data_IF_003223565084
#
_entry.id   IF_003223565084
#
_cell.length_a   1.000
_cell.length_b   1.000
_cell.length_c   1.000
_cell.angle_alpha   90.00
_cell.angle_beta   90.00
_cell.angle_gamma   90.00
#
_symmetry.space_group_name_H-M   'P 1'
#
loop_
_entity.id
_entity.type
_entity.pdbx_description
1 polymer ?
#
# COMPACT_ATOMS: atom_id res chain seq x y z
N UNK A 1 40.69 -68.52 11.26
CA UNK A 1 40.02 -68.65 10.03
C UNK A 1 39.08 -67.68 9.60
N UNK A 2 39.76 -66.42 10.03
CA UNK A 2 39.43 -64.85 10.07
C UNK A 2 40.02 -64.69 8.13
N UNK A 3 40.87 -65.68 7.55
CA UNK A 3 41.23 -65.61 5.96
C UNK A 3 40.39 -66.24 5.32
N UNK A 4 39.37 -67.12 5.29
CA UNK A 4 38.53 -68.39 4.63
C UNK A 4 37.58 -67.03 3.69
N UNK A 5 38.07 -67.72 2.06
CA UNK A 5 37.02 -66.74 1.60
C UNK A 5 35.60 -66.12 1.78
N UNK A 6 35.16 -67.17 2.42
CA UNK A 6 33.23 -66.82 2.79
C UNK A 6 33.23 -65.38 3.93
N UNK A 7 34.15 -65.12 4.57
CA UNK A 7 34.38 -64.09 5.86
C UNK A 7 34.76 -63.27 4.89
N UNK A 8 36.01 -62.94 3.97
CA UNK A 8 36.11 -61.89 2.58
C UNK A 8 34.83 -60.84 2.07
N UNK A 9 33.96 -62.08 1.47
CA UNK A 9 32.89 -62.07 0.94
C UNK A 9 32.20 -61.53 2.05
N UNK A 10 31.73 -62.11 2.49
CA UNK A 10 30.13 -61.63 3.83
C UNK A 10 30.74 -60.32 4.43
N UNK A 11 32.11 -60.27 4.56
CA UNK A 11 32.86 -58.37 4.89
C UNK A 11 32.59 -57.25 4.40
N UNK A 12 32.73 -57.46 2.59
CA UNK A 12 32.84 -57.49 1.71
C UNK A 12 31.07 -56.72 1.30
N UNK A 13 30.28 -57.63 1.32
CA UNK A 13 28.93 -57.84 1.54
C UNK A 13 28.35 -56.36 2.35
N UNK A 14 28.94 -56.59 3.52
CA UNK A 14 28.09 -55.48 4.43
C UNK A 14 28.86 -54.55 4.87
N UNK A 15 30.02 -53.92 3.74
CA UNK A 15 30.86 -53.21 3.62
C UNK A 15 29.43 -52.41 2.40
N UNK A 16 29.65 -53.15 1.32
CA UNK A 16 28.76 -52.64 0.57
C UNK A 16 27.36 -52.35 1.13
N UNK A 17 26.54 -52.87 1.84
CA UNK A 17 25.54 -52.46 2.27
C UNK A 17 25.48 -51.43 2.67
N UNK A 18 26.43 -50.80 4.05
CA UNK A 18 26.82 -50.02 4.53
C UNK A 18 27.22 -48.67 3.75
N UNK A 19 27.64 -48.98 2.64
CA UNK A 19 27.88 -47.97 1.86
C UNK A 19 26.87 -47.43 0.99
N UNK A 20 26.15 -48.26 0.83
CA UNK A 20 24.52 -48.14 -0.43
C UNK A 20 23.59 -47.57 0.71
N UNK A 21 23.33 -47.48 1.98
CA UNK A 21 23.21 -46.97 2.96
C UNK A 21 23.00 -45.73 3.28
N UNK A 22 24.65 -44.96 3.47
CA UNK A 22 24.87 -43.88 3.18
C UNK A 22 24.86 -43.02 2.24
N UNK A 23 24.84 -43.40 0.74
CA UNK A 23 24.52 -43.05 -0.35
C UNK A 23 22.87 -42.51 -0.75
N UNK A 24 22.18 -43.56 -0.01
CA UNK A 24 20.41 -43.34 0.33
C UNK A 24 20.13 -42.60 0.97
N UNK A 25 20.97 -42.57 2.01
CA UNK A 25 20.79 -41.44 3.06
C UNK A 25 21.35 -39.68 2.68
N UNK A 26 22.50 -39.91 2.04
CA UNK A 26 23.16 -38.69 1.36
C UNK A 26 22.25 -37.98 0.08
N UNK A 27 21.89 -38.87 -0.55
CA UNK A 27 20.22 -38.88 -1.81
C UNK A 27 19.47 -37.99 -0.89
N UNK A 28 18.72 -38.50 0.39
CA UNK A 28 17.58 -38.21 1.02
C UNK A 28 17.77 -37.05 1.31
N UNK A 29 19.22 -36.95 2.35
CA UNK A 29 19.39 -34.99 2.91
C UNK A 29 19.39 -34.14 1.74
N UNK A 30 19.78 -34.41 0.37
CA UNK A 30 19.48 -33.78 -1.12
C UNK A 30 18.22 -33.23 -1.17
N UNK A 31 17.30 -34.44 -1.45
CA UNK A 31 16.27 -34.40 -1.64
C UNK A 31 15.12 -33.34 -0.71
N UNK A 32 15.86 -33.69 0.47
CA UNK A 32 15.04 -32.53 1.92
C UNK A 32 15.62 -31.12 1.35
N UNK A 33 17.26 -31.24 1.09
CA UNK A 33 17.83 -29.69 1.15
C UNK A 33 16.89 -28.90 -0.06
N UNK A 34 16.57 -29.65 -1.31
CA UNK A 34 15.94 -29.58 -2.09
C UNK A 34 14.26 -28.22 -1.79
N UNK A 35 13.44 -29.25 -1.69
CA UNK A 35 12.41 -29.38 -1.12
C UNK A 35 12.23 -28.01 -0.09
N UNK A 36 12.78 -28.30 1.08
CA UNK A 36 13.58 -26.76 1.99
C UNK A 36 13.73 -25.53 1.09
N UNK A 37 14.25 -25.10 -0.31
CA UNK A 37 14.91 -24.07 -0.42
C UNK A 37 13.69 -24.16 -1.18
N UNK A 38 12.66 -24.49 -1.65
CA UNK A 38 11.55 -24.39 -2.60
C UNK A 38 10.51 -23.26 -1.45
N UNK A 39 10.07 -24.22 -1.00
CA UNK A 39 9.28 -23.87 0.68
C UNK A 39 9.50 -22.68 1.53
N UNK A 40 10.89 -22.40 1.74
CA UNK A 40 11.78 -21.18 2.04
C UNK A 40 11.25 -19.82 1.11
N UNK A 41 11.55 -19.84 0.06
CA UNK A 41 11.40 -18.77 -0.71
C UNK A 41 9.65 -18.07 -0.09
N UNK A 42 8.75 -19.09 -0.52
CA UNK A 42 7.19 -18.75 -0.54
C UNK A 42 6.84 -18.58 1.15
N UNK A 43 7.67 -19.40 2.02
CA UNK A 43 7.51 -18.64 3.41
C UNK A 43 8.19 -17.56 3.90
N UNK A 44 9.06 -17.46 3.40
CA UNK A 44 9.91 -16.07 3.93
C UNK A 44 9.02 -14.68 3.43
N UNK A 45 8.65 -14.71 2.00
CA UNK A 45 7.72 -14.28 1.35
C UNK A 45 6.10 -13.34 2.23
N UNK A 46 5.63 -15.23 2.61
CA UNK A 46 4.47 -14.79 3.38
C UNK A 46 4.61 -14.27 5.29
N UNK A 47 5.56 -14.42 5.32
CA UNK A 47 6.02 -14.27 6.90
C UNK A 47 6.10 -12.55 6.58
N UNK A 48 6.95 -12.11 5.53
CA UNK A 48 7.15 -10.66 5.74
C UNK A 48 6.08 -10.09 5.24
N UNK A 49 4.79 -10.49 4.32
CA UNK A 49 3.77 -9.63 4.47
C UNK A 49 2.54 -9.42 5.68
N UNK A 50 2.56 -10.81 5.86
CA UNK A 50 1.94 -10.99 7.74
C UNK A 50 2.60 -9.88 8.65
N UNK A 51 3.90 -9.67 9.06
CA UNK A 51 4.61 -8.75 9.35
C UNK A 51 4.28 -7.58 9.31
N UNK A 52 4.51 -6.98 7.40
CA UNK A 52 3.50 -5.75 7.32
C UNK A 52 2.54 -5.26 7.71
N UNK A 53 1.28 -6.30 7.57
CA UNK A 53 0.05 -6.40 7.60
C UNK A 53 -0.04 -5.84 8.94
N UNK A 54 1.00 -6.48 10.10
CA UNK A 54 0.83 -6.71 11.58
C UNK A 54 1.08 -5.58 11.70
N UNK A 55 2.26 -5.21 11.00
CA UNK A 55 2.41 -3.32 11.65
C UNK A 55 1.77 -2.12 11.46
N UNK A 56 0.97 -3.03 9.77
CA UNK A 56 -0.04 -1.24 9.26
C UNK A 56 -1.36 -1.18 10.38
N UNK A 57 -1.83 -2.69 10.44
CA UNK A 57 -2.99 -3.05 11.45
C UNK A 57 -2.85 -2.23 12.81
N UNK A 58 -1.59 -2.35 13.16
CA UNK A 58 -1.29 -1.72 14.90
C UNK A 58 -1.25 -0.35 14.46
N UNK A 59 -0.91 0.51 13.68
CA UNK A 59 -0.99 1.85 13.16
C UNK A 59 -2.63 2.30 12.85
N UNK A 60 -3.60 1.48 12.46
CA UNK A 60 -4.84 1.99 12.35
C UNK A 60 -4.99 1.77 11.19
N UNK A 61 -4.09 0.40 10.50
CA UNK A 61 -4.57 0.86 8.67
C UNK A 61 -5.73 -0.81 8.74
N UNK A 62 -6.90 -0.38 8.71
CA UNK A 62 -8.25 -1.66 8.36
C UNK A 62 -7.64 -2.87 7.22
N UNK A 63 -6.86 -3.73 7.61
CA UNK A 63 -6.52 -4.96 6.51
C UNK A 63 -7.25 -5.74 7.21
N UNK A 64 -8.23 -6.77 6.24
CA UNK A 64 -8.55 -8.04 5.87
C UNK A 64 -8.24 -8.92 6.05
N UNK A 65 -7.20 -10.03 6.82
CA UNK A 65 -6.59 -11.24 6.43
C UNK A 65 -7.91 -11.68 5.30
N UNK A 66 -6.67 -12.37 4.39
CA UNK A 66 -7.46 -12.96 3.48
C UNK A 66 -7.91 -14.51 3.54
N UNK A 67 -8.79 -15.36 2.96
CA UNK A 67 -8.81 -16.85 3.59
C UNK A 67 -8.35 -17.50 3.07
N UNK A 68 -6.93 -17.48 1.80
CA UNK A 68 -5.88 -17.96 1.64
C UNK A 68 -4.25 -18.33 2.44
N UNK A 69 -4.38 -17.11 3.15
CA UNK A 69 -3.70 -17.82 4.55
C UNK A 69 -3.82 -18.74 5.67
N UNK A 70 -5.53 -18.98 5.63
CA UNK A 70 -6.30 -19.80 6.04
C UNK A 70 -5.80 -21.54 5.36
N UNK A 71 -6.34 -21.29 4.17
CA UNK A 71 -5.72 -22.40 3.58
C UNK A 71 -4.26 -22.67 3.53
N UNK A 72 -3.49 -22.14 3.74
CA UNK A 72 -2.02 -22.22 3.67
C UNK A 72 -1.89 -23.26 4.84
N UNK A 73 -1.67 -22.22 5.80
CA UNK A 73 -1.60 -22.96 7.07
C UNK A 73 -2.50 -24.07 7.72
N UNK A 74 -3.69 -24.75 6.96
CA UNK A 74 -4.37 -25.75 6.84
C UNK A 74 -3.68 -26.93 6.12
N UNK A 75 -3.19 -26.67 4.56
CA UNK A 75 -2.20 -27.48 4.07
C UNK A 75 -0.74 -27.73 4.51
N UNK A 76 -0.45 -26.49 5.20
CA UNK A 76 1.54 -26.98 5.86
C UNK A 76 1.09 -27.93 6.87
N UNK A 77 0.04 -28.04 8.01
CA UNK A 77 -0.23 -28.84 9.08
C UNK A 77 -0.46 -30.18 8.55
N UNK A 78 -0.96 -30.04 7.09
CA UNK A 78 -1.61 -31.42 6.81
C UNK A 78 -0.02 -32.17 6.33
N UNK A 79 0.46 -31.29 5.48
CA UNK A 79 1.76 -32.00 5.01
C UNK A 79 3.08 -32.62 5.94
N UNK A 80 2.68 -31.36 7.12
CA UNK A 80 3.96 -31.85 8.28
C UNK A 80 3.59 -32.85 9.09
N UNK A 81 2.24 -32.80 8.79
CA UNK A 81 1.99 -34.41 9.37
C UNK A 81 2.13 -35.63 8.98
N UNK A 82 1.68 -35.61 7.53
CA UNK A 82 2.26 -37.08 6.82
C UNK A 82 4.09 -36.93 6.90
N UNK A 83 4.48 -35.45 6.61
CA UNK A 83 6.06 -36.28 6.52
C UNK A 83 6.64 -36.57 8.40
N UNK A 84 6.06 -36.45 9.43
CA UNK A 84 5.97 -36.87 10.77
C UNK A 84 5.87 -38.48 10.79
N UNK A 85 5.03 -38.82 10.02
CA UNK A 85 4.86 -40.12 9.93
C UNK A 85 5.67 -40.99 9.38
N UNK A 86 6.04 -40.48 7.84
CA UNK A 86 7.68 -41.13 7.58
C UNK A 86 8.04 -39.64 6.50
N UNK A 87 9.55 -39.80 7.49
CA UNK A 87 10.23 -38.51 7.24
C UNK A 87 10.99 -39.19 5.61
N UNK A 88 10.43 -39.25 5.25
CA UNK A 88 10.74 -39.28 3.42
C UNK A 88 10.64 -38.13 2.68
N UNK A 89 11.12 -37.30 1.81
CA UNK A 89 10.97 -36.79 0.87
C UNK A 89 10.14 -37.01 -0.21
N UNK A 90 9.98 -38.47 -0.40
CA UNK A 90 9.12 -39.20 -1.22
C UNK A 90 7.78 -38.82 -0.60
N UNK A 91 7.62 -38.96 0.56
CA UNK A 91 6.13 -38.86 1.10
C UNK A 91 6.02 -37.66 1.06
N UNK A 92 6.57 -36.49 0.84
CA UNK A 92 6.30 -35.04 0.22
C UNK A 92 5.95 -34.96 -0.58
N UNK A 93 6.78 -35.60 -2.00
CA UNK A 93 6.32 -35.47 -3.33
C UNK A 93 5.06 -36.17 -3.85
N UNK A 94 4.54 -37.42 -2.96
CA UNK A 94 3.83 -38.48 -3.18
C UNK A 94 2.35 -37.03 -3.80
N UNK A 95 1.39 -37.51 -4.51
CA UNK A 95 0.32 -36.91 -5.01
C UNK A 95 0.40 -35.65 -5.16
N UNK A 96 -0.37 -34.60 -4.70
CA UNK A 96 -0.70 -33.52 -4.92
C UNK A 96 -0.05 -32.25 -3.80
N UNK A 97 0.05 -32.56 -2.44
CA UNK A 97 0.28 -32.52 -1.27
C UNK A 97 1.39 -30.92 -1.51
N UNK A 98 2.46 -31.42 -1.96
CA UNK A 98 3.65 -30.61 -2.30
C UNK A 98 2.87 -29.48 -2.96
N UNK A 99 2.88 -29.92 -4.01
CA UNK A 99 2.51 -28.74 -5.28
C UNK A 99 1.25 -27.62 -4.73
N UNK A 100 0.31 -28.43 -4.33
CA UNK A 100 -0.79 -27.45 -4.07
C UNK A 100 -0.19 -26.74 -2.45
N UNK A 101 0.38 -27.07 -2.03
CA UNK A 101 1.09 -25.83 -0.41
C UNK A 101 2.05 -24.67 -1.37
N UNK A 102 3.15 -25.17 -2.80
CA UNK A 102 3.24 -23.92 -2.92
C UNK A 102 2.71 -22.87 -3.67
N UNK A 103 1.23 -23.37 -4.44
CA UNK A 103 0.47 -23.10 -5.34
C UNK A 103 -0.81 -22.19 -3.86
N UNK A 104 -1.10 -22.92 -3.16
CA UNK A 104 -1.49 -22.13 -2.07
C UNK A 104 -0.99 -20.69 -1.68
N UNK A 105 0.60 -21.04 -1.30
CA UNK A 105 1.11 -20.13 -0.81
C UNK A 105 1.35 -18.68 -1.99
N UNK A 106 1.80 -19.58 -3.07
CA UNK A 106 1.84 -18.17 -4.23
C UNK A 106 0.52 -17.32 -4.34
N UNK A 107 -0.43 -17.77 -4.42
CA UNK A 107 -1.99 -17.43 -4.11
C UNK A 107 -2.17 -16.54 -2.75
N UNK A 108 -1.57 -17.12 -1.71
CA UNK A 108 -1.82 -15.86 -0.37
C UNK A 108 -1.25 -14.92 -0.43
N UNK A 109 0.05 -15.17 -1.46
CA UNK A 109 1.15 -13.85 -1.61
C UNK A 109 0.69 -12.82 -2.09
N UNK A 110 -0.09 -13.32 -3.03
CA UNK A 110 -1.10 -11.94 -4.34
C UNK A 110 -2.08 -11.69 -3.42
N UNK A 111 -3.10 -12.48 -2.42
CA UNK A 111 -4.02 -11.92 -1.92
C UNK A 111 -4.09 -11.16 -0.39
N UNK A 112 -3.04 -11.46 -0.40
CA UNK A 112 -2.36 -10.44 0.76
C UNK A 112 -1.88 -9.04 0.33
N UNK A 113 -1.12 -9.29 -0.67
CA UNK A 113 -0.37 -7.99 -1.16
C UNK A 113 -1.67 -7.13 -1.91
N UNK A 114 -2.64 -8.14 -2.22
CA UNK A 114 -3.75 -7.01 -2.47
C UNK A 114 -4.48 -6.36 -1.46
N UNK A 115 -4.69 -6.68 -0.33
CA UNK A 115 -5.53 -6.46 0.86
C UNK A 115 -4.80 -5.25 1.49
N UNK A 116 -3.27 -5.71 1.51
CA UNK A 116 -2.52 -4.43 1.97
C UNK A 116 -2.44 -3.33 1.29
N UNK A 117 -2.55 -3.63 0.01
CA UNK A 117 -3.21 -1.88 -1.04
C UNK A 117 -4.34 -1.42 -0.54
N UNK A 118 -5.77 -2.24 -1.00
CA UNK A 118 -6.71 -2.01 -0.95
C UNK A 118 -6.62 -1.35 0.60
N UNK A 119 -6.28 -2.18 1.75
CA UNK A 119 -6.34 -1.48 2.95
C UNK A 119 -6.01 0.15 3.00
N UNK A 120 -4.82 -0.24 2.65
CA UNK A 120 -3.93 1.28 2.85
C UNK A 120 -4.60 2.44 1.67
N UNK A 121 -5.37 2.21 0.92
CA UNK A 121 -6.26 2.65 -0.53
C UNK A 121 -7.26 3.10 0.68
N UNK A 122 -7.93 2.21 1.48
CA UNK A 122 -9.04 2.54 2.22
C UNK A 122 -8.42 4.02 3.52
N UNK A 123 -7.65 3.52 4.06
CA UNK A 123 -6.79 4.36 4.71
C UNK A 123 -6.74 6.10 4.65
N UNK A 124 -6.24 6.18 3.18
CA UNK A 124 -6.75 7.29 2.99
C UNK A 124 -7.55 8.07 2.52
N UNK A 125 -8.44 7.67 2.71
CA UNK A 125 -10.12 7.99 2.71
C UNK A 125 -10.73 8.10 4.14
N UNK A 126 -10.08 7.54 4.91
CA UNK A 126 -10.52 7.66 6.45
C UNK A 126 -9.56 8.88 6.90
N UNK A 127 -8.25 8.42 6.78
CA UNK A 127 -7.56 9.79 7.53
C UNK A 127 -7.68 11.21 6.66
N UNK A 128 -7.57 11.41 5.19
CA UNK A 128 -8.76 12.48 4.69
C UNK A 128 -9.62 12.42 3.81
N UNK A 129 -10.78 13.10 3.67
CA UNK A 129 -12.04 12.91 2.58
C UNK A 129 -12.75 14.34 2.10
N UNK A 130 -11.28 15.28 2.69
CA UNK A 130 -11.38 16.88 1.99
C UNK A 130 -11.07 16.64 0.31
N UNK A 131 -11.53 17.54 -0.39
CA UNK A 131 -11.61 18.03 -1.65
C UNK A 131 -10.69 18.12 -2.16
N UNK A 132 -10.50 17.87 -3.81
CA UNK A 132 -9.26 17.96 -4.33
C UNK A 132 -8.85 19.34 -4.71
N UNK A 133 -7.72 19.60 -5.06
CA UNK A 133 -7.33 21.32 -5.26
C UNK A 133 -7.88 21.64 -6.22
N UNK A 134 -8.01 21.40 -7.46
CA UNK A 134 -9.18 21.74 -8.44
C UNK A 134 -10.91 21.78 -8.40
N UNK A 135 -10.92 21.18 -7.06
CA UNK A 135 -12.36 21.44 -6.48
C UNK A 135 -12.59 22.74 -5.49
N UNK A 136 -11.70 22.42 -4.79
CA UNK A 136 -11.67 23.69 -3.94
C UNK A 136 -11.49 25.39 -4.59
N UNK A 137 -10.49 25.47 -5.79
CA UNK A 137 -9.77 26.37 -6.66
C UNK A 137 -11.04 26.91 -7.42
N UNK A 138 -12.49 25.96 -7.60
CA UNK A 138 -13.48 26.69 -8.34
C UNK A 138 -14.28 27.15 -7.36
N UNK A 139 -14.33 26.97 -6.30
CA UNK A 139 -15.18 27.33 -4.89
C UNK A 139 -14.42 28.17 -4.72
N UNK A 140 -13.52 28.57 -4.44
CA UNK A 140 -12.79 29.84 -3.64
C UNK A 140 -12.54 31.04 -4.42
N UNK A 141 -12.82 32.47 -3.40
CA UNK A 141 -12.68 33.22 -4.40
C UNK A 141 -10.85 33.76 -4.67
N UNK A 142 -10.20 34.06 -5.93
CA UNK A 142 -8.70 34.18 -6.04
C UNK A 142 -8.69 35.62 -5.22
N UNK A 143 -8.74 35.85 -4.33
CA UNK A 143 -8.11 36.75 -3.30
C UNK A 143 -6.76 36.02 -3.08
N UNK A 144 -5.71 37.28 -3.11
CA UNK A 144 -3.92 36.51 -2.42
C UNK A 144 -3.62 35.56 -1.60
N UNK A 145 -4.48 36.23 -0.22
CA UNK A 145 -4.67 34.56 0.39
C UNK A 145 -5.21 33.34 0.16
N UNK A 146 -6.33 33.56 -0.33
CA UNK A 146 -7.07 32.24 -0.96
C UNK A 146 -6.02 31.51 -2.16
N UNK A 147 -5.47 32.24 -2.71
CA UNK A 147 -4.13 31.83 -3.68
C UNK A 147 -2.91 31.01 -3.30
N UNK A 148 -2.53 32.08 -2.02
CA UNK A 148 -1.40 31.26 -1.22
C UNK A 148 -1.81 29.65 -0.54
N UNK A 149 -3.00 29.73 0.10
CA UNK A 149 -3.69 28.62 0.52
C UNK A 149 -3.68 27.43 -0.48
N UNK A 150 -4.25 28.54 -1.49
CA UNK A 150 -3.95 26.90 -2.50
C UNK A 150 -3.03 26.17 -3.02
N UNK A 151 -2.11 27.45 -3.34
CA UNK A 151 -0.87 26.85 -3.74
C UNK A 151 0.26 25.99 -2.01
N UNK A 152 -0.05 26.56 -1.13
CA UNK A 152 0.41 25.43 -0.19
C UNK A 152 -0.58 24.16 0.11
N UNK A 153 -1.95 23.86 -0.37
CA UNK A 153 -2.89 23.04 -0.12
C UNK A 153 -2.40 21.95 -1.47
N UNK A 154 -1.89 22.28 -2.60
CA UNK A 154 -1.75 21.98 -3.60
C UNK A 154 -0.75 20.99 -3.67
N UNK A 155 0.88 21.80 -2.92
CA UNK A 155 2.06 20.96 -2.69
C UNK A 155 1.94 19.93 -1.37
N UNK A 156 0.86 19.87 -0.78
CA UNK A 156 0.67 19.49 0.19
C UNK A 156 0.21 17.72 0.26
N UNK A 157 -0.79 18.35 -0.62
CA UNK A 157 -1.95 17.16 -1.27
C UNK A 157 -1.66 16.53 -2.09
N UNK A 158 -0.33 16.37 -3.23
CA UNK A 158 0.42 15.85 -3.57
C UNK A 158 1.60 15.13 -3.17
N UNK A 159 2.09 15.78 -2.31
CA UNK A 159 2.85 14.92 -1.50
C UNK A 159 1.99 13.78 -0.78
N UNK A 160 0.71 14.03 -0.26
CA UNK A 160 -0.21 13.06 0.30
C UNK A 160 -0.47 12.22 -0.38
N UNK A 161 -0.86 12.53 -1.27
CA UNK A 161 -1.24 11.57 -2.77
C UNK A 161 -0.40 10.49 -3.43
N UNK A 162 0.85 10.83 -3.28
CA UNK A 162 2.14 10.10 -3.78
C UNK A 162 2.24 8.83 -2.79
N UNK A 163 2.28 9.21 -1.49
CA UNK A 163 2.24 7.85 -0.55
C UNK A 163 1.21 6.88 -0.59
N UNK A 164 0.64 7.19 -1.40
CA UNK A 164 -1.04 6.04 -1.33
C UNK A 164 -0.78 5.02 -2.75
N UNK A 165 0.61 5.41 -3.85
CA UNK A 165 0.47 4.62 -4.59
C UNK A 165 1.42 3.75 -4.46
N UNK A 166 2.32 3.25 -2.98
CA UNK A 166 2.55 2.28 -3.09
C UNK A 166 2.43 1.61 -1.34
N UNK A 167 2.30 0.59 -1.14
CA UNK A 167 2.17 0.15 0.46
C UNK A 167 3.05 0.54 1.41
N UNK A 168 3.44 1.28 1.96
CA UNK A 168 3.82 1.74 3.07
C UNK A 168 5.34 0.21 4.19
N UNK A 169 5.87 0.48 3.46
CA UNK A 169 6.64 -0.20 4.55
C UNK A 169 7.67 -0.35 5.62
N UNK A 170 7.22 1.08 6.35
CA UNK A 170 7.61 2.17 7.11
C UNK A 170 6.48 2.52 8.55
N UNK A 171 6.35 2.01 9.42
CA UNK A 171 5.78 3.26 10.43
C UNK A 171 5.49 4.68 10.20
N UNK A 172 6.97 5.10 9.52
CA UNK A 172 6.77 6.63 9.38
C UNK A 172 6.23 6.82 8.14
N UNK A 173 6.13 6.36 7.12
CA UNK A 173 5.33 6.48 5.93
C UNK A 173 3.65 6.72 6.34
N UNK A 174 3.18 5.57 7.50
CA UNK A 174 1.84 5.82 7.98
C UNK A 174 1.48 7.25 8.57
N UNK A 175 2.77 7.52 9.57
CA UNK A 175 3.02 8.79 10.50
C UNK A 175 2.56 10.15 9.94
N UNK A 176 3.93 10.23 8.69
CA UNK A 176 3.90 11.35 7.32
C UNK A 176 2.43 11.35 7.20
N UNK A 177 1.77 10.24 6.60
CA UNK A 177 0.24 10.50 5.72
C UNK A 177 -0.25 10.99 6.83
N UNK A 178 -0.43 10.92 8.27
CA UNK A 178 -1.52 11.49 9.05
C UNK A 178 -1.36 12.79 9.53
N UNK A 179 -0.07 12.97 9.43
CA UNK A 179 1.06 14.48 9.47
C UNK A 179 0.10 15.34 8.42
N UNK A 180 0.07 14.94 7.28
CA UNK A 180 -0.12 15.28 5.79
C UNK A 180 -1.56 15.65 5.81
N UNK A 181 -2.26 14.88 6.16
CA UNK A 181 -3.81 15.06 6.71
C UNK A 181 -4.25 16.21 7.14
N UNK A 182 -3.35 15.99 8.50
CA UNK A 182 -3.70 17.20 9.49
C UNK A 182 -3.31 18.64 8.94
N UNK A 183 -2.37 18.83 8.11
CA UNK A 183 -1.65 20.02 7.27
C UNK A 183 -2.74 20.16 6.81
N UNK A 184 -3.73 19.25 5.76
CA UNK A 184 -4.42 19.99 4.58
C UNK A 184 -5.59 20.15 5.69
N UNK A 185 -6.02 19.78 6.17
CA UNK A 185 -7.19 20.16 7.21
C UNK A 185 -6.97 21.63 7.45
N UNK A 186 -5.64 21.96 7.95
CA UNK A 186 -5.36 23.48 8.79
C UNK A 186 -5.49 24.27 7.50
N UNK A 187 -5.01 23.49 6.61
CA UNK A 187 -4.88 25.08 5.36
C UNK A 187 -6.50 24.61 4.78
N UNK A 188 -7.34 24.23 4.94
CA UNK A 188 -8.33 24.29 4.43
C UNK A 188 -9.18 25.33 5.38
N UNK A 189 -8.69 25.68 6.39
CA UNK A 189 -9.36 26.35 7.49
C UNK A 189 -9.29 27.96 7.21
N UNK A 190 -7.93 28.10 6.49
CA UNK A 190 -7.97 29.43 5.68
C UNK A 190 -8.55 29.66 4.64
N UNK A 191 -9.39 28.37 4.18
CA UNK A 191 -9.78 29.39 2.97
C UNK A 191 -10.94 30.16 3.08
N UNK A 192 -11.21 31.47 3.02
CA UNK A 192 -12.26 31.90 2.53
C UNK A 192 -13.37 31.70 1.31
N UNK A 193 -14.25 30.95 1.93
CA UNK A 193 -15.14 30.34 1.09
C UNK A 193 -16.99 31.30 1.30
N UNK A 194 -16.91 32.43 2.55
CA UNK A 194 -17.69 33.25 2.29
C UNK A 194 -18.12 34.49 1.53
N UNK A 195 -17.43 34.11 0.33
CA UNK A 195 -17.58 35.16 -0.44
C UNK A 195 -19.61 35.49 -1.04
N UNK A 196 -20.05 36.61 -0.47
CA UNK A 196 -21.14 36.93 -1.03
C UNK A 196 -21.35 36.75 -2.79
N UNK A 197 -23.06 36.81 -2.53
CA UNK A 197 -23.63 36.26 -4.13
C UNK A 197 -23.32 37.15 -5.28
N UNK A 198 -22.94 38.18 -5.00
CA UNK A 198 -22.66 39.64 -5.98
C UNK A 198 -21.19 39.77 -6.15
N UNK A 199 -20.32 39.44 -5.14
CA UNK A 199 -18.80 38.95 -5.55
C UNK A 199 -18.66 38.34 -5.95
N UNK A 200 -19.16 37.06 -6.20
CA UNK A 200 -18.81 35.93 -6.69
C UNK A 200 -19.15 36.12 -7.73
N UNK A 201 -20.39 36.62 -8.28
CA UNK A 201 -20.64 37.21 -9.61
C UNK A 201 -19.70 38.21 -10.36
N UNK A 202 -19.42 38.96 -9.14
CA UNK A 202 -18.20 40.19 -9.72
C UNK A 202 -16.39 39.37 -10.37
N UNK A 203 -16.41 38.42 -9.54
CA UNK A 203 -14.99 37.83 -9.64
C UNK A 203 -15.03 36.96 -10.66
N UNK A 204 -16.03 35.73 -10.88
CA UNK A 204 -16.22 34.90 -12.09
C UNK A 204 -16.11 36.17 -13.50
N UNK A 205 -17.25 37.32 -13.57
CA UNK A 205 -17.06 38.49 -14.64
C UNK A 205 -15.55 38.72 -14.54
N UNK A 206 -15.24 39.18 -13.93
CA UNK A 206 -13.80 39.89 -13.92
C UNK A 206 -12.53 38.42 -14.69
N UNK A 207 -12.70 37.52 -13.97
CA UNK A 207 -11.98 36.40 -14.93
C UNK A 207 -12.64 36.00 -16.11
N UNK A 208 -13.40 36.26 -16.57
CA UNK A 208 -14.26 35.88 -17.94
C UNK A 208 -13.92 36.98 -18.97
N UNK A 209 -12.71 38.09 -18.25
CA UNK A 209 -12.21 38.85 -19.27
C UNK A 209 -12.38 40.32 -19.00
N UNK A 210 -13.55 40.70 -18.00
CA UNK A 210 -13.43 41.82 -17.16
C UNK A 210 -15.33 41.72 -16.77
N UNK A 211 -15.15 42.33 -15.21
CA UNK A 211 -16.63 42.58 -14.99
C UNK A 211 -17.68 43.97 -15.42
N UNK A 212 -18.42 44.17 -15.78
CA UNK A 212 -18.96 45.21 -16.09
C UNK A 212 -19.29 45.78 -15.05
N UNK A 213 -19.57 47.23 -14.83
CA UNK A 213 -19.71 48.30 -13.59
C UNK A 213 -20.94 48.06 -12.94
N UNK A 214 -22.16 47.68 -13.62
CA UNK A 214 -22.98 46.91 -12.80
C UNK A 214 -22.91 46.08 -11.87
N UNK A 215 -21.90 45.05 -11.44
CA UNK A 215 -21.43 44.14 -10.60
C UNK A 215 -20.72 45.05 -9.53
N UNK A 216 -20.25 46.27 -9.89
CA UNK A 216 -19.48 46.62 -8.61
C UNK A 216 -20.45 47.14 -7.61
N UNK A 217 -21.17 45.99 -6.90
CA UNK A 217 -22.51 46.54 -5.99
C UNK A 217 -21.70 47.26 -4.42
N UNK A 218 -22.46 47.83 -3.95
CA UNK A 218 -22.14 48.10 -2.38
C UNK A 218 -21.05 47.05 -1.85
N UNK A 219 -22.09 45.76 -1.42
CA UNK A 219 -21.65 44.51 -1.41
C UNK A 219 -19.71 44.33 -1.72
N UNK A 220 -19.52 44.41 -3.14
CA UNK A 220 -18.69 44.27 -3.40
C UNK A 220 -17.58 44.78 -3.36
N UNK A 221 -17.50 46.35 -3.43
CA UNK A 221 -16.85 47.34 -2.98
C UNK A 221 -16.53 47.48 -1.72
N UNK A 222 -17.32 47.11 -0.42
CA UNK A 222 -17.32 46.79 0.57
C UNK A 222 -16.33 45.40 1.16
N UNK A 223 -16.46 44.54 -0.02
CA UNK A 223 -15.49 43.15 0.40
C UNK A 223 -14.45 43.67 -0.43
N UNK A 224 -14.19 44.65 -1.18
CA UNK A 224 -12.24 44.71 -2.10
C UNK A 224 -11.79 45.53 -0.78
N UNK A 225 -12.36 46.31 -0.16
CA UNK A 225 -12.28 47.69 0.84
C UNK A 225 -11.31 46.43 2.03
N UNK A 226 -12.15 45.60 2.64
CA UNK A 226 -12.19 44.75 3.77
C UNK A 226 -10.67 43.63 3.43
N UNK A 227 -10.78 43.40 1.94
CA UNK A 227 -9.75 42.75 1.75
C UNK A 227 -8.37 43.28 1.20
N UNK A 228 -8.92 44.31 1.28
CA UNK A 228 -7.57 45.37 0.62
C UNK A 228 -7.19 44.96 -1.04
N UNK A 229 -8.16 44.97 -1.69
CA UNK A 229 -8.56 44.00 -3.11
C UNK A 229 -8.32 44.82 -4.21
N UNK A 230 -8.58 46.54 -3.24
CA UNK A 230 -9.01 48.04 -4.27
C UNK A 230 -7.85 47.89 -5.39
N UNK A 231 -6.32 47.48 -5.06
CA UNK A 231 -5.21 48.00 -6.05
C UNK A 231 -5.04 47.29 -6.89
N UNK A 232 -6.09 45.98 -6.91
CA UNK A 232 -5.51 44.74 -7.76
C UNK A 232 -6.54 45.14 -8.68
N UNK A 233 -7.50 46.02 -9.05
CA UNK A 233 -8.69 45.98 -10.28
C UNK A 233 -8.76 47.32 -10.76
N UNK A 234 -8.88 47.21 -12.18
CA UNK A 234 -8.50 48.85 -12.78
C UNK A 234 -10.01 48.72 -13.45
N UNK A 235 -10.31 50.01 -13.35
CA UNK A 235 -11.89 50.19 -14.06
C UNK A 235 -11.36 50.88 -15.37
N UNK A 236 -11.88 50.39 -16.60
CA UNK A 236 -11.37 50.51 -17.97
C UNK A 236 -12.77 50.58 -18.89
N UNK A 237 -12.81 51.99 -19.59
CA UNK A 237 -13.79 52.33 -20.36
C UNK A 237 -13.47 51.21 -21.63
N UNK A 238 -15.04 50.40 -21.26
CA UNK A 238 -14.77 49.65 -23.12
C UNK A 238 -15.52 50.43 -23.81
N UNK A 239 -14.66 50.87 -25.12
CA UNK A 239 -15.40 51.21 -26.53
C UNK A 239 -16.23 50.11 -26.71
N UNK A 240 -17.24 50.44 -26.88
CA UNK A 240 -18.18 49.43 -27.62
C UNK A 240 -18.18 49.89 -29.16
N UNK A 241 -18.32 48.79 -29.76
CA UNK A 241 -17.80 49.10 -31.09
C UNK A 241 -19.34 50.21 -31.65
#
# INVERSE_FOLDING_TARGET
MKDALPFRVSALRQKLTRLQGLTANAKEASDLAVLRKELATSAQAVANLVRQQTMLSGLGVKIQPPTSLGNVRKRAATVREKFRTEKKSATLKKGTGWTSLLSDGDTAISDIERALLDGWRDFRTAVYSGDMPSVIDKRIARTPQNVQALNEYEQVYSRFSALFQIVPTSAATVETSKKLASDLVRISENFDFAVGTEVKRFLAAVQSGGAPLALLTAEVLKWLADNKATEGYLIRASRQP
#
